data_IF_625060387907
#
_entry.id   IF_625060387907
#
_cell.length_a   1.000
_cell.length_b   1.000
_cell.length_c   1.000
_cell.angle_alpha   90.00
_cell.angle_beta   90.00
_cell.angle_gamma   90.00
#
_symmetry.space_group_name_H-M   'P 1'
#
loop_
_entity.id
_entity.type
_entity.pdbx_description
1 polymer ?
#
# COMPACT_ATOMS: atom_id res chain seq x y z
N UNK A 1 8.73 7.78 -2.47
CA UNK A 1 8.08 6.20 -3.88
C UNK A 1 8.24 5.27 -3.33
N UNK A 2 7.12 4.58 -2.47
CA UNK A 2 7.27 3.12 -2.49
C UNK A 2 7.29 2.22 -3.31
N UNK A 3 7.80 0.78 -3.33
CA UNK A 3 8.34 -0.28 -4.12
C UNK A 3 7.20 -1.30 -3.81
N UNK A 4 6.66 -1.95 -4.48
CA UNK A 4 5.84 -2.95 -4.49
C UNK A 4 6.82 -4.26 -4.21
N UNK A 5 6.74 -5.21 -3.26
CA UNK A 5 7.66 -6.32 -3.18
C UNK A 5 6.23 -7.56 -2.81
N UNK A 6 4.96 -7.29 -2.67
CA UNK A 6 4.50 -8.24 -2.45
C UNK A 6 3.04 -8.14 -2.62
N UNK A 7 2.53 -9.13 -3.56
CA UNK A 7 0.90 -9.09 -3.66
C UNK A 7 0.32 -10.53 -3.67
N UNK A 8 -0.88 -9.81 -2.32
CA UNK A 8 -1.70 -11.69 -2.20
C UNK A 8 -2.95 -10.70 -2.46
N UNK A 9 -3.98 -11.08 -3.47
CA UNK A 9 -4.69 -10.83 -3.35
C UNK A 9 -5.24 -9.75 -3.64
N UNK A 10 -5.67 -8.57 -2.47
CA UNK A 10 -6.16 -7.32 -2.61
C UNK A 10 -5.10 -6.75 -1.86
N UNK A 11 -4.08 -7.89 -0.87
CA UNK A 11 -3.18 -6.42 0.18
C UNK A 11 -2.15 -6.81 -0.50
N UNK A 12 -1.22 -5.78 -0.58
CA UNK A 12 -0.15 -5.11 -0.98
C UNK A 12 1.12 -4.71 -0.09
N UNK A 13 1.97 -5.17 0.03
CA UNK A 13 3.42 -5.03 0.99
C UNK A 13 3.64 -3.97 -0.32
N UNK A 14 4.07 -2.61 0.30
CA UNK A 14 5.39 -2.13 -0.14
C UNK A 14 6.25 -1.39 0.66
N UNK A 15 7.65 -1.39 0.20
CA UNK A 15 8.96 -1.17 0.94
C UNK A 15 9.03 0.40 0.74
N UNK A 16 10.19 1.05 1.19
CA UNK A 16 10.28 2.65 0.97
C UNK A 16 9.68 3.62 1.31
N UNK A 17 8.60 2.62 2.24
CA UNK A 17 7.27 3.98 2.57
C UNK A 17 7.73 4.38 3.82
N UNK A 18 8.57 5.16 4.24
CA UNK A 18 9.21 6.10 5.42
C UNK A 18 8.36 7.56 4.96
N UNK A 19 7.43 7.75 6.48
CA UNK A 19 6.29 8.09 6.67
C UNK A 19 4.86 8.09 5.93
N UNK A 20 4.82 7.20 5.92
CA UNK A 20 3.35 6.70 5.94
C UNK A 20 3.01 6.35 7.31
N UNK A 21 1.66 6.54 7.14
CA UNK A 21 0.78 6.60 7.99
C UNK A 21 -0.20 5.26 8.39
N UNK A 22 -0.78 4.91 9.70
CA UNK A 22 -2.24 4.12 9.56
C UNK A 22 -3.27 4.97 8.90
N UNK A 23 -3.72 4.26 8.24
CA UNK A 23 -5.10 4.55 7.78
C UNK A 23 -5.16 5.73 6.62
N UNK A 24 -4.18 6.29 6.56
CA UNK A 24 -3.79 6.92 5.21
C UNK A 24 -4.26 5.96 3.83
N UNK A 25 -4.62 6.95 3.01
CA UNK A 25 -5.01 6.73 1.48
C UNK A 25 -3.73 6.82 0.38
N UNK A 26 -3.59 5.74 -0.08
CA UNK A 26 -2.80 5.63 -1.37
C UNK A 26 -2.84 5.46 -2.22
N UNK A 27 -2.17 5.64 -3.17
CA UNK A 27 -2.59 5.09 -4.60
C UNK A 27 -1.65 4.10 -5.02
N UNK A 28 -2.38 2.90 -5.80
CA UNK A 28 -1.42 1.83 -5.44
C UNK A 28 -1.13 1.06 -7.32
N UNK A 29 0.07 1.31 -7.93
CA UNK A 29 0.50 0.28 -9.23
C UNK A 29 0.54 1.85 -10.19
N UNK A 30 0.36 1.30 -11.44
CA UNK A 30 0.37 1.91 -12.53
C UNK A 30 -0.77 2.61 -12.86
N UNK A 31 -2.04 1.52 -12.52
CA UNK A 31 -3.49 2.27 -12.70
C UNK A 31 -3.95 2.81 -11.75
N UNK A 32 -2.99 3.56 -10.36
CA UNK A 32 -3.21 4.28 -9.50
C UNK A 32 -4.84 3.88 -8.51
N UNK A 33 -4.60 2.84 -8.61
CA UNK A 33 -6.01 1.84 -7.71
C UNK A 33 -5.50 2.63 -6.32
N UNK A 34 -7.04 2.82 -5.86
CA UNK A 34 -6.89 3.21 -4.36
C UNK A 34 -7.09 2.33 -3.34
N UNK A 35 -6.03 2.55 -2.04
CA UNK A 35 -5.86 1.77 -1.23
C UNK A 35 -5.41 2.41 0.57
N UNK A 36 -5.72 1.43 1.31
CA UNK A 36 -5.26 1.81 2.50
C UNK A 36 -4.31 1.21 3.52
N UNK A 37 -3.46 2.28 4.19
CA UNK A 37 -2.68 1.61 5.00
C UNK A 37 -2.90 0.81 5.93
N UNK A 38 -3.09 -0.35 6.16
CA UNK A 38 -3.70 -0.95 7.42
C UNK A 38 -2.51 -1.83 8.16
N UNK A 39 -1.07 -1.25 8.00
CA UNK A 39 0.05 -2.08 8.86
C UNK A 39 0.92 -0.69 8.52
N UNK A 40 1.83 -0.80 9.42
CA UNK A 40 3.40 -0.14 9.07
C UNK A 40 4.34 -0.57 9.86
N UNK A 41 5.36 -0.54 9.18
CA UNK A 41 6.24 -1.93 10.59
C UNK A 41 7.79 -1.66 9.65
N UNK A 42 8.32 -0.76 10.64
CA UNK A 42 9.52 0.14 10.29
C UNK A 42 9.44 0.89 8.86
N UNK A 43 10.03 0.66 7.49
CA UNK A 43 9.94 1.36 5.94
C UNK A 43 8.86 0.55 4.87
N UNK A 44 8.08 -0.57 5.57
CA UNK A 44 7.38 -1.24 5.11
C UNK A 44 6.11 -1.08 5.24
N UNK A 45 5.17 -1.09 4.47
CA UNK A 45 3.44 -0.88 4.65
C UNK A 45 2.80 -1.83 4.32
N UNK A 46 2.08 -2.70 4.49
CA UNK A 46 0.62 -3.27 4.11
C UNK A 46 -0.85 -2.55 3.70
N UNK A 47 -0.95 -2.86 2.31
CA UNK A 47 -2.28 -1.63 1.69
C UNK A 47 -2.80 -2.59 1.40
N UNK A 48 -4.70 -2.61 2.09
CA UNK A 48 -5.60 -3.17 1.69
C UNK A 48 -6.01 -2.29 0.52
N UNK A 49 -5.75 -2.95 -1.00
CA UNK A 49 -6.68 -1.92 -2.50
C UNK A 49 -7.79 -2.19 -2.33
N UNK A 50 -8.74 -1.53 -2.80
CA UNK A 50 -10.20 -1.40 -3.83
C UNK A 50 -9.89 -1.42 -4.71
N UNK A 51 -10.68 -2.46 -5.18
CA UNK A 51 -10.94 -2.45 -6.56
C UNK A 51 -12.10 -1.28 -6.95
N UNK A 52 -11.99 -0.91 -8.15
CA UNK A 52 -13.05 -0.49 -8.32
C UNK A 52 -14.23 -1.40 -8.82
N UNK A 53 -15.36 -1.69 -8.49
CA UNK A 53 -16.74 -2.21 -9.19
C UNK A 53 -16.99 -1.55 -10.18
#
# INVERSE_FOLDING_TARGET
MGRIIRIAGPVVTASGMLGAQMYELVMVGEEKLIGEIIRVEGERATIQVYEKT
#
